data_IF_223791248495
#
_entry.id   IF_223791248495
#
_cell.length_a   1.000
_cell.length_b   1.000
_cell.length_c   1.000
_cell.angle_alpha   90.00
_cell.angle_beta   90.00
_cell.angle_gamma   90.00
#
_symmetry.space_group_name_H-M   'P 1'
#
loop_
_entity.id
_entity.type
_entity.pdbx_description
1 polymer ?
#
# COMPACT_ATOMS: atom_id res chain seq x y z
N UNK A 1 -0.30 16.16 -10.37
CA UNK A 1 -1.14 14.74 -10.84
C UNK A 1 -2.28 16.21 -10.42
N UNK A 2 -3.73 15.26 -10.82
CA UNK A 2 -5.20 15.76 -11.02
C UNK A 2 -5.28 16.06 -9.07
N UNK A 3 -5.75 17.02 -8.84
CA UNK A 3 -5.93 17.09 -7.66
C UNK A 3 -7.48 16.51 -6.99
N UNK A 4 -8.27 16.65 -7.96
CA UNK A 4 -9.43 15.88 -7.48
C UNK A 4 -9.69 14.34 -7.08
N UNK A 5 -8.16 13.45 -8.05
CA UNK A 5 -7.74 12.39 -8.07
C UNK A 5 -7.35 12.32 -6.84
N UNK A 6 -6.42 13.29 -6.35
CA UNK A 6 -5.48 13.15 -4.83
C UNK A 6 -6.46 12.86 -3.92
N UNK A 7 -7.62 13.97 -3.88
CA UNK A 7 -8.18 13.50 -2.91
C UNK A 7 -9.62 12.79 -2.77
N UNK A 8 -9.72 11.91 -3.98
CA UNK A 8 -10.87 11.26 -4.31
C UNK A 8 -10.01 10.04 -3.09
N UNK A 9 -8.33 9.81 -3.85
CA UNK A 9 -7.51 8.36 -2.80
C UNK A 9 -7.82 9.00 -1.69
N UNK A 10 -6.94 10.21 -0.79
CA UNK A 10 -7.18 10.59 0.41
C UNK A 10 -8.77 10.19 0.88
N UNK A 11 -9.60 10.17 0.70
CA UNK A 11 -11.14 9.87 1.14
C UNK A 11 -11.33 8.81 1.26
N UNK A 12 -11.00 7.65 0.18
CA UNK A 12 -10.79 6.56 0.08
C UNK A 12 -10.14 6.01 1.27
N UNK A 13 -8.98 6.42 1.46
CA UNK A 13 -8.12 6.09 2.62
C UNK A 13 -8.56 6.34 4.05
N UNK A 14 -9.05 7.25 4.25
CA UNK A 14 -9.62 7.72 5.51
C UNK A 14 -10.99 6.78 5.93
N UNK A 15 -11.38 6.25 4.58
CA UNK A 15 -12.61 5.33 5.10
C UNK A 15 -11.80 4.18 5.46
N UNK A 16 -11.22 3.50 5.04
CA UNK A 16 -10.27 2.05 6.04
C UNK A 16 -9.98 2.24 6.63
N UNK A 17 -10.94 1.86 7.85
CA UNK A 17 -11.27 1.57 9.29
C UNK A 17 -9.55 0.38 9.52
N UNK A 18 -9.37 -0.35 9.20
CA UNK A 18 -7.67 -1.11 8.89
C UNK A 18 -6.66 -0.42 8.56
N UNK A 19 -6.82 0.85 8.14
CA UNK A 19 -5.59 1.59 8.35
C UNK A 19 -5.19 2.29 9.50
N UNK A 20 -6.64 3.07 10.01
CA UNK A 20 -6.80 3.65 11.37
C UNK A 20 -6.21 2.31 12.43
N UNK A 21 -6.21 1.32 12.20
CA UNK A 21 -6.43 0.80 13.40
C UNK A 21 -4.57 0.06 13.53
N UNK A 22 -3.95 0.18 12.04
CA UNK A 22 -2.12 -0.03 11.82
C UNK A 22 -1.90 1.82 12.37
N UNK A 23 -2.49 2.83 12.26
CA UNK A 23 -2.03 4.47 12.54
C UNK A 23 -1.25 4.37 11.49
N UNK A 24 -1.86 4.17 10.48
CA UNK A 24 -1.53 4.29 9.11
C UNK A 24 -1.58 5.93 8.53
N UNK A 25 -0.56 6.39 7.83
CA UNK A 25 -0.69 7.90 6.87
C UNK A 25 -0.24 7.61 5.86
N UNK A 26 -0.60 8.65 4.65
CA UNK A 26 -0.59 8.37 3.11
C UNK A 26 0.18 9.76 2.94
N UNK A 27 1.18 9.68 2.59
CA UNK A 27 2.42 11.07 2.99
C UNK A 27 2.47 11.31 1.20
N UNK A 28 2.86 10.65 0.32
CA UNK A 28 3.03 10.33 -0.68
C UNK A 28 2.20 9.68 -1.73
N UNK A 29 1.18 10.62 -3.08
CA UNK A 29 0.76 10.02 -3.87
C UNK A 29 1.03 10.59 -5.16
N UNK A 30 1.37 9.62 -6.27
CA UNK A 30 2.35 10.28 -7.08
C UNK A 30 1.54 9.68 -8.46
N UNK A 31 1.38 9.81 -9.66
CA UNK A 31 1.29 8.98 -10.37
C UNK A 31 1.79 7.82 -10.81
N UNK A 32 1.33 6.66 -10.59
CA UNK A 32 1.82 5.17 -10.65
C UNK A 32 2.34 5.00 -9.21
N UNK A 33 2.21 5.56 -8.28
CA UNK A 33 3.49 5.63 -7.60
C UNK A 33 2.70 6.06 -6.08
N UNK A 34 2.73 5.56 -4.89
CA UNK A 34 2.08 6.23 -3.65
C UNK A 34 2.42 5.01 -2.59
N UNK A 35 2.65 6.10 -1.07
CA UNK A 35 3.34 5.60 -0.35
C UNK A 35 2.61 5.21 1.00
N UNK A 36 2.32 4.35 1.82
CA UNK A 36 2.07 4.59 3.40
C UNK A 36 3.45 4.10 4.14
N UNK A 37 3.03 5.06 5.45
CA UNK A 37 3.70 4.74 6.35
C UNK A 37 3.03 4.48 7.80
N UNK A 38 3.23 3.36 8.41
CA UNK A 38 2.95 2.89 9.76
C UNK A 38 4.10 3.21 10.82
N UNK A 39 3.96 3.82 11.74
CA UNK A 39 4.59 4.14 13.09
C UNK A 39 4.66 2.40 13.45
N UNK A 40 6.20 1.98 14.18
CA UNK A 40 6.02 0.56 14.82
C UNK A 40 5.32 0.73 16.50
N UNK A 41 4.46 -0.20 16.34
CA UNK A 41 4.00 0.11 17.93
C UNK A 41 3.49 -1.88 18.10
N UNK A 42 3.68 -1.90 19.55
CA UNK A 42 3.22 -2.87 20.25
C UNK A 42 1.67 -4.07 19.86
N UNK A 43 0.71 -3.35 19.77
CA UNK A 43 -0.19 -3.79 18.57
C UNK A 43 -0.59 -4.25 17.55
N UNK A 44 0.85 -3.74 17.20
CA UNK A 44 1.00 -4.65 15.94
C UNK A 44 2.48 -5.35 15.47
N UNK A 45 2.96 -5.72 16.70
CA UNK A 45 3.87 -6.88 16.84
C UNK A 45 3.56 -8.22 17.05
N UNK A 46 3.99 -9.32 16.35
CA UNK A 46 4.42 -10.17 16.58
C UNK A 46 5.34 -11.39 17.81
N UNK A 47 5.43 -12.22 18.34
CA UNK A 47 6.49 -12.34 19.29
C UNK A 47 7.09 -12.07 19.70
N UNK A 48 8.04 -11.64 18.75
CA UNK A 48 9.86 -11.40 18.80
C UNK A 48 9.81 -10.18 18.85
N UNK A 49 8.65 -9.16 18.98
CA UNK A 49 9.07 -7.45 18.49
C UNK A 49 8.81 -6.93 17.29
N UNK A 50 8.87 -8.16 16.42
CA UNK A 50 9.00 -7.22 14.73
C UNK A 50 7.66 -6.67 14.43
N UNK A 51 7.33 -6.08 13.41
CA UNK A 51 5.60 -6.15 12.94
C UNK A 51 5.63 -7.18 12.61
N UNK A 52 3.95 -8.29 12.53
CA UNK A 52 3.91 -9.21 11.94
C UNK A 52 3.79 -9.21 10.47
N UNK A 53 3.89 -10.08 9.90
CA UNK A 53 4.08 -10.15 8.39
C UNK A 53 3.05 -10.11 7.96
N UNK A 54 1.26 -10.27 8.48
CA UNK A 54 0.02 -9.33 7.83
C UNK A 54 -0.30 -8.62 8.14
N UNK A 55 0.48 -7.80 8.83
CA UNK A 55 0.32 -5.94 9.00
C UNK A 55 1.25 -5.61 7.69
N UNK A 56 2.46 -6.15 7.20
CA UNK A 56 3.21 -5.65 6.71
C UNK A 56 2.55 -6.21 5.03
N UNK A 57 1.94 -7.48 5.16
CA UNK A 57 1.35 -7.57 3.73
C UNK A 57 0.07 -6.32 3.79
N UNK A 58 -0.65 -6.31 4.76
CA UNK A 58 -1.84 -5.27 4.53
C UNK A 58 -1.21 -3.70 4.17
N UNK A 59 -0.46 -3.23 4.66
CA UNK A 59 -0.13 -1.66 4.82
C UNK A 59 0.30 -1.94 2.87
N UNK A 60 1.48 -2.84 2.62
CA UNK A 60 1.50 -2.98 0.58
C UNK A 60 1.01 -3.63 0.24
N UNK A 61 0.06 -3.77 0.16
CA UNK A 61 -1.37 -4.26 -0.41
C UNK A 61 -2.27 -2.73 -0.64
N UNK A 62 -2.35 -1.93 0.55
CA UNK A 62 -2.84 -0.87 0.08
C UNK A 62 -2.25 0.35 -0.67
N UNK A 63 -0.95 0.63 -0.51
CA UNK A 63 -0.18 1.10 -1.24
C UNK A 63 -0.09 0.99 -2.70
N UNK A 64 0.33 -0.64 -2.88
CA UNK A 64 0.22 -1.01 -3.78
C UNK A 64 -1.18 -0.80 -4.81
N UNK A 65 -2.63 -1.10 -4.22
CA UNK A 65 -3.56 -0.72 -4.18
C UNK A 65 -3.98 0.55 -5.35
N UNK A 66 -3.50 1.91 -4.22
CA UNK A 66 -3.83 2.86 -4.21
C UNK A 66 -2.84 3.54 -5.45
N UNK A 67 -1.81 2.94 -5.59
CA UNK A 67 -0.81 3.07 -7.15
C UNK A 67 -1.38 2.65 -8.17
N UNK A 68 -2.63 1.76 -8.20
CA UNK A 68 -2.95 1.63 -9.14
C UNK A 68 -4.21 2.41 -9.59
N UNK A 69 -4.60 2.98 -8.43
CA UNK A 69 -5.91 3.88 -8.32
C UNK A 69 -5.46 5.09 -9.14
N UNK A 70 -4.15 5.63 -8.91
CA UNK A 70 -3.99 7.04 -9.59
C UNK A 70 -4.02 6.95 -11.24
N UNK A 71 -4.16 5.64 -11.47
CA UNK A 71 -3.70 5.04 -13.24
C UNK A 71 -5.54 4.54 -13.60
N UNK A 72 -6.15 4.28 -12.64
CA UNK A 72 -7.47 3.87 -13.09
C UNK A 72 -8.73 4.58 -13.60
N UNK A 73 -9.86 3.79 -14.34
CA UNK A 73 -10.53 4.56 -15.02
C UNK A 73 -11.38 5.85 -14.34
N UNK A 74 -12.06 6.97 -14.27
CA UNK A 74 -12.08 7.48 -13.90
C UNK A 74 -13.97 7.09 -12.62
N UNK A 75 -14.36 6.42 -13.63
CA UNK A 75 -15.67 5.43 -13.20
C UNK A 75 -15.24 3.99 -12.69
N UNK A 76 -14.05 3.64 -12.16
CA UNK A 76 -13.31 2.52 -11.84
C UNK A 76 -13.03 2.14 -10.55
N UNK A 77 -13.58 1.59 -9.78
CA UNK A 77 -13.21 0.84 -8.15
C UNK A 77 -12.04 0.17 -8.44
N UNK A 78 -10.56 -0.53 -7.49
CA UNK A 78 -9.64 -1.08 -7.27
C UNK A 78 -10.27 -2.36 -6.93
N UNK A 79 -9.99 -3.95 -7.06
CA UNK A 79 -9.95 -5.01 -6.41
C UNK A 79 -8.48 -5.73 -6.41
N UNK A 80 -8.00 -6.03 -5.38
CA UNK A 80 -6.89 -6.59 -5.44
C UNK A 80 -7.49 -8.32 -5.50
N UNK A 81 -6.80 -8.79 -6.61
CA UNK A 81 -7.04 -10.14 -7.05
C UNK A 81 -6.34 -11.30 -6.81
N UNK A 82 -4.73 -10.70 -6.33
CA UNK A 82 -4.20 -11.99 -5.75
C UNK A 82 -2.61 -10.85 -5.67
N UNK A 83 -2.09 -11.21 -4.27
CA UNK A 83 -0.11 -10.79 -4.57
C UNK A 83 0.26 -12.21 -4.28
N UNK A 84 1.80 -12.36 -4.56
CA UNK A 84 2.47 -13.37 -3.95
C UNK A 84 4.02 -11.82 -3.28
N UNK A 85 3.69 -12.54 -2.18
CA UNK A 85 5.39 -11.36 -0.94
C UNK A 85 6.07 -12.32 -0.61
N UNK A 86 6.94 -11.94 -0.80
CA UNK A 86 8.61 -12.14 -0.13
C UNK A 86 9.18 -11.58 1.61
N UNK A 87 9.12 -12.20 2.35
CA UNK A 87 9.75 -11.26 3.48
C UNK A 87 11.40 -11.60 3.73
N UNK A 88 11.81 -10.83 3.56
CA UNK A 88 13.41 -10.34 2.87
C UNK A 88 14.34 -10.30 4.14
N UNK A 89 13.57 -9.33 5.12
CA UNK A 89 14.11 -9.31 6.46
C UNK A 89 13.49 -8.64 7.54
N UNK A 90 13.53 -9.14 9.18
CA UNK A 90 12.65 -8.44 9.86
C UNK A 90 12.06 -7.32 9.66
N UNK A 91 10.85 -6.74 10.26
CA UNK A 91 9.88 -5.65 10.07
C UNK A 91 10.89 -4.86 11.40
N UNK A 92 11.50 -4.69 11.15
CA UNK A 92 12.44 -3.94 12.70
C UNK A 92 12.75 -2.32 12.12
N UNK A 93 12.23 -1.71 13.14
CA UNK A 93 12.70 -0.19 12.79
C UNK A 93 11.21 1.02 13.45
N UNK A 94 11.76 1.53 13.61
CA UNK A 94 10.76 2.81 14.05
C UNK A 94 9.88 3.10 13.15
N UNK A 95 9.23 2.76 12.23
CA UNK A 95 7.98 2.97 11.26
C UNK A 95 8.51 2.15 10.04
N UNK A 96 7.29 1.78 9.22
CA UNK A 96 7.71 0.86 7.95
C UNK A 96 7.19 1.85 7.22
N UNK A 97 8.04 1.90 5.62
CA UNK A 97 7.53 3.09 4.40
C UNK A 97 7.42 1.80 3.30
N UNK A 98 5.55 1.82 2.95
CA UNK A 98 5.42 0.64 1.94
C UNK A 98 5.13 1.45 0.87
N UNK A 99 5.54 1.42 -0.32
CA UNK A 99 5.68 2.11 -1.46
C UNK A 99 5.19 0.96 -2.66
N UNK A 100 4.16 1.09 -3.10
CA UNK A 100 3.47 0.88 -4.36
C UNK A 100 3.45 1.54 -5.48
N UNK A 101 3.72 0.84 -6.89
CA UNK A 101 4.27 1.49 -7.99
C UNK A 101 3.54 0.46 -8.92
N UNK A 102 2.84 1.00 -10.12
CA UNK A 102 2.52 0.39 -11.19
C UNK A 102 3.67 -0.21 -12.11
N UNK A 103 3.33 -1.22 -12.37
CA UNK A 103 4.22 -1.85 -13.44
C UNK A 103 4.11 -1.51 -14.57
N UNK A 104 2.45 -2.52 -15.03
CA UNK A 104 1.74 -2.11 -16.53
C UNK A 104 -0.04 -1.93 -15.96
N UNK A 105 -0.23 -0.80 -16.67
CA UNK A 105 -2.06 -0.42 -16.39
C UNK A 105 -2.50 -1.03 -17.81
N UNK A 106 -2.89 -2.12 -18.06
CA UNK A 106 -4.23 -2.50 -19.00
C UNK A 106 -5.24 -2.29 -18.94
N UNK A 107 -6.26 -2.14 -19.65
CA UNK A 107 -7.91 -2.10 -19.71
C UNK A 107 -8.41 -2.60 -18.55
N UNK A 108 -8.52 -3.93 -18.11
CA UNK A 108 -8.94 -4.58 -16.90
C UNK A 108 -8.40 -5.18 -15.49
N UNK A 109 -6.85 -4.91 -16.19
CA UNK A 109 -5.79 -5.75 -14.96
C UNK A 109 -4.78 -4.76 -14.94
N UNK A 110 -4.23 -4.57 -13.62
CA UNK A 110 -2.94 -3.41 -13.75
C UNK A 110 -2.20 -4.59 -12.43
N UNK A 111 -1.19 -4.54 -13.41
CA UNK A 111 0.37 -5.32 -12.15
C UNK A 111 0.82 -4.09 -11.74
N UNK A 112 1.21 -4.44 -10.26
CA UNK A 112 2.06 -3.00 -8.97
C UNK A 112 2.71 -4.25 -8.38
N UNK A 113 3.62 -3.55 -8.20
CA UNK A 113 4.67 -4.05 -7.18
C UNK A 113 4.86 -3.07 -5.96
N UNK A 114 5.06 -3.79 -4.88
CA UNK A 114 5.14 -3.30 -3.61
C UNK A 114 6.33 -3.67 -2.82
N UNK A 115 7.26 -2.50 -2.25
CA UNK A 115 8.25 -2.73 -0.91
C UNK A 115 8.22 -2.18 0.25
N UNK A 116 8.14 -2.69 1.01
CA UNK A 116 8.33 -2.54 2.46
C UNK A 116 9.71 -1.79 2.97
N UNK A 117 10.27 -0.34 3.72
CA UNK A 117 11.31 -0.39 4.23
C UNK A 117 11.25 0.09 5.59
N UNK A 118 11.97 -0.70 6.51
CA UNK A 118 12.40 -0.31 7.39
C UNK A 118 12.88 0.62 7.53
N UNK A 119 12.73 1.61 8.84
CA UNK A 119 13.67 2.90 9.31
C UNK A 119 14.08 2.25 10.28
N UNK A 120 15.37 2.23 10.52
CA UNK A 120 15.94 2.00 11.95
C UNK A 120 17.14 3.17 12.44
N UNK A 121 17.18 3.83 13.18
CA UNK A 121 18.37 4.48 13.45
C UNK A 121 18.70 5.41 12.11
N UNK A 122 17.60 5.86 11.27
CA UNK A 122 17.82 6.85 10.25
C UNK A 122 18.61 6.09 9.05
N UNK A 123 18.25 4.67 9.27
CA UNK A 123 18.66 4.19 8.07
C UNK A 123 17.51 2.98 7.40
N UNK A 124 17.69 3.04 6.04
CA UNK A 124 16.59 2.18 5.30
C UNK A 124 16.76 1.22 4.76
N UNK A 125 15.94 0.06 5.56
CA UNK A 125 16.19 -1.60 4.61
C UNK A 125 15.22 -1.99 4.29
N UNK A 126 15.13 -2.52 2.81
CA UNK A 126 14.22 -3.24 2.37
C UNK A 126 13.70 -4.56 2.94
N UNK A 127 12.83 -4.58 3.46
CA UNK A 127 12.68 -6.07 4.65
C UNK A 127 11.04 -7.11 3.28
N UNK A 128 10.47 -6.08 2.47
CA UNK A 128 9.60 -7.02 2.06
C UNK A 128 9.66 -6.96 0.54
N UNK A 129 9.24 -7.58 -0.64
CA UNK A 129 8.87 -7.24 -2.08
C UNK A 129 7.46 -8.06 -2.22
N UNK A 130 6.91 -7.64 -3.43
CA UNK A 130 5.43 -8.19 -3.31
C UNK A 130 5.17 -7.73 -5.14
N UNK A 131 4.32 -8.46 -5.67
CA UNK A 131 3.80 -8.15 -6.85
C UNK A 131 2.66 -8.47 -6.54
N UNK A 132 1.66 -7.90 -7.31
CA UNK A 132 0.09 -7.70 -7.24
C UNK A 132 -0.60 -7.65 -8.46
N UNK A 133 -1.76 -8.14 -8.66
CA UNK A 133 -2.78 -8.48 -9.59
C UNK A 133 -3.60 -7.45 -9.16
N UNK A 134 -4.11 -6.17 -9.55
CA UNK A 134 -5.22 -5.21 -9.07
C UNK A 134 -6.60 -5.28 -10.34
N UNK A 135 -7.56 -5.76 -10.10
CA UNK A 135 -8.45 -5.35 -11.51
C UNK A 135 -9.31 -3.90 -11.02
N UNK A 136 -9.78 -3.36 -12.21
CA UNK A 136 -10.28 -2.45 -12.60
C UNK A 136 -12.06 -2.70 -12.67
N UNK A 137 -12.97 -2.17 -11.51
CA UNK A 137 -14.15 -2.69 -11.78
C UNK A 137 -14.96 -1.48 -12.48
N UNK A 138 -15.18 -2.29 -14.09
CA UNK A 138 -15.45 -0.59 -14.31
C UNK A 138 -17.16 -0.49 -14.11
N UNK A 139 -17.43 1.40 -13.98
CA UNK A 139 -18.68 0.49 -13.82
C UNK A 139 -19.15 0.98 -12.66
N UNK A 140 -17.94 0.41 -11.19
CA UNK A 140 -17.92 0.61 -9.81
C UNK A 140 -17.32 1.51 -9.37
N UNK A 141 -17.59 2.67 -8.70
CA UNK A 141 -16.40 3.46 -8.48
C UNK A 141 -16.33 3.05 -6.58
N UNK A 142 -15.92 4.13 -6.37
CA UNK A 142 -15.54 3.84 -5.16
C UNK A 142 -17.20 4.27 -4.01
N UNK A 143 -17.42 3.74 -3.40
CA UNK A 143 -18.40 4.42 -1.95
C UNK A 143 -17.95 5.29 -1.18
#
# INVERSE_FOLDING_TARGET
>A
MNPDLVKRIQDSFEKQNAMHLIKATIPVIEENMVEIHIPHWEGIEQQHGYVHAGVVGMVVDSAAGYAAMTVAPPDASILSVEYKINMLRPADGEKLIARGQVIKAGRTLCITKGEVFAIKDGKSTLCSLMQQTIMFMHGKPEK
#
